data_IF_589552285987
#
_entry.id   IF_589552285987
#
_cell.length_a   1.000
_cell.length_b   1.000
_cell.length_c   1.000
_cell.angle_alpha   90.00
_cell.angle_beta   90.00
_cell.angle_gamma   90.00
#
_symmetry.space_group_name_H-M   'P 1'
#
loop_
_entity.id
_entity.type
_entity.pdbx_description
1 polymer ?
#
# COMPACT_ATOMS: atom_id res chain seq x y z
N UNK A 1 -11.26 1.10 -13.53
CA UNK A 1 -9.92 0.40 -13.44
C UNK A 1 -9.54 0.64 -12.75
N UNK A 2 -9.15 -0.59 -12.13
CA UNK A 2 -8.20 -0.62 -10.72
C UNK A 2 -7.13 0.25 -10.49
N UNK A 3 -7.19 1.04 -9.34
CA UNK A 3 -6.24 2.27 -9.07
C UNK A 3 -4.67 1.51 -8.43
N UNK A 4 -4.65 0.19 -8.39
CA UNK A 4 -3.73 -0.71 -8.06
C UNK A 4 -2.60 -0.86 -9.42
N UNK A 5 -3.76 -0.74 -9.71
CA UNK A 5 -3.01 -1.82 -11.65
C UNK A 5 -3.24 -0.60 -12.68
N UNK A 6 -3.70 0.47 -12.55
CA UNK A 6 -3.58 2.10 -13.45
C UNK A 6 -2.54 1.78 -14.43
N UNK A 7 -1.22 1.36 -14.22
CA UNK A 7 -0.14 1.68 -15.42
C UNK A 7 0.33 0.54 -15.69
N UNK A 8 -1.00 -0.56 -15.88
CA UNK A 8 -0.79 -1.86 -16.65
C UNK A 8 -1.57 -1.47 -17.78
N UNK A 9 -1.55 -1.57 -19.03
CA UNK A 9 -2.00 -1.97 -20.25
C UNK A 9 -3.21 -3.41 -20.66
N UNK A 10 -3.99 -3.45 -19.66
CA UNK A 10 -5.05 -4.43 -18.97
C UNK A 10 -6.36 -3.94 -20.49
N UNK A 11 -6.44 -5.02 -21.57
CA UNK A 11 -7.41 -4.73 -22.81
C UNK A 11 -8.49 -5.49 -21.90
N UNK A 12 -9.29 -4.85 -21.23
CA UNK A 12 -10.76 -5.55 -20.81
C UNK A 12 -12.07 -6.03 -21.64
N UNK A 13 -11.56 -6.33 -22.93
CA UNK A 13 -12.37 -7.18 -23.98
C UNK A 13 -12.06 -8.47 -23.93
N UNK A 14 -10.13 -8.87 -23.70
CA UNK A 14 -9.84 -10.19 -23.73
C UNK A 14 -10.52 -11.14 -22.54
N UNK A 15 -9.98 -11.99 -23.45
CA UNK A 15 -10.50 -13.50 -22.55
C UNK A 15 -9.89 -13.75 -21.29
N UNK A 16 -8.28 -12.67 -22.08
CA UNK A 16 -7.22 -13.74 -20.66
C UNK A 16 -7.05 -12.51 -19.65
N UNK A 17 -8.04 -11.23 -19.57
CA UNK A 17 -7.66 -10.29 -18.90
C UNK A 17 -8.12 -10.39 -16.97
N UNK A 18 -7.98 -11.41 -16.79
CA UNK A 18 -7.55 -12.04 -15.58
C UNK A 18 -6.83 -12.01 -14.89
N UNK A 19 -6.09 -13.11 -16.16
CA UNK A 19 -4.59 -13.23 -15.83
C UNK A 19 -3.43 -12.44 -16.40
N UNK A 20 -4.12 -11.50 -16.85
CA UNK A 20 -3.12 -10.22 -16.83
C UNK A 20 -2.80 -9.53 -15.69
N UNK A 21 -4.62 -9.41 -15.21
CA UNK A 21 -4.77 -8.38 -13.69
C UNK A 21 -3.96 -9.26 -12.81
N UNK A 22 -4.26 -10.59 -12.82
CA UNK A 22 -3.35 -11.21 -11.54
C UNK A 22 -1.50 -11.32 -11.78
N UNK A 23 -1.41 -11.46 -13.06
CA UNK A 23 0.49 -10.86 -13.26
C UNK A 23 0.87 -9.88 -12.52
N UNK A 24 -0.38 -8.23 -12.92
CA UNK A 24 0.51 -7.06 -12.83
C UNK A 24 0.22 -7.01 -10.58
N UNK A 25 -0.76 -7.12 -10.71
CA UNK A 25 -0.72 -8.18 -9.02
C UNK A 25 0.21 -8.43 -8.62
N UNK A 26 0.77 -9.62 -8.94
CA UNK A 26 2.15 -10.45 -7.96
C UNK A 26 3.20 -9.44 -8.50
N UNK A 27 3.42 -8.84 -9.60
CA UNK A 27 4.53 -8.09 -10.00
C UNK A 27 4.16 -6.59 -8.82
N UNK A 28 3.15 -5.90 -8.83
CA UNK A 28 3.19 -4.67 -7.55
C UNK A 28 3.21 -5.28 -6.24
N UNK A 29 2.79 -6.40 -5.72
CA UNK A 29 2.72 -7.11 -4.36
C UNK A 29 3.69 -7.78 -3.88
N UNK A 30 4.62 -8.42 -4.83
CA UNK A 30 5.94 -9.29 -4.79
C UNK A 30 5.43 -10.78 -4.48
N UNK A 31 4.26 -11.00 -4.00
CA UNK A 31 4.05 -12.82 -3.40
C UNK A 31 2.39 -12.20 -2.32
N UNK A 32 1.04 -12.69 -3.05
CA UNK A 32 -0.03 -12.71 -2.49
C UNK A 32 -0.34 -14.21 -2.56
N UNK A 33 -0.93 -14.27 -1.07
CA UNK A 33 -2.01 -15.47 -0.75
C UNK A 33 -3.16 -16.02 -1.82
N UNK A 34 -3.54 -17.23 -1.54
CA UNK A 34 -5.02 -17.21 -1.97
C UNK A 34 -5.70 -16.42 -1.76
N UNK A 35 -6.16 -16.81 -0.49
CA UNK A 35 -7.45 -16.02 0.00
C UNK A 35 -7.36 -14.49 -0.35
N UNK A 36 -5.98 -13.60 -0.15
CA UNK A 36 -5.81 -12.24 -1.10
C UNK A 36 -6.45 -12.03 -1.94
N UNK A 37 -5.93 -13.38 -3.12
CA UNK A 37 -6.33 -12.78 -4.53
C UNK A 37 -7.45 -12.96 -5.05
N UNK A 38 -8.11 -13.89 -3.90
CA UNK A 38 -9.75 -14.06 -4.26
C UNK A 38 -10.31 -12.48 -3.54
N UNK A 39 -10.26 -11.96 -2.67
CA UNK A 39 -10.68 -10.96 -1.89
C UNK A 39 -10.55 -10.06 -3.24
N UNK A 40 -8.97 -9.59 -3.71
CA UNK A 40 -8.76 -8.81 -4.50
C UNK A 40 -9.93 -8.74 -5.17
N UNK A 41 -9.94 -9.69 -6.07
CA UNK A 41 -10.94 -9.88 -7.08
C UNK A 41 -12.38 -10.33 -7.08
N UNK A 42 -12.77 -10.31 -6.24
CA UNK A 42 -14.14 -10.57 -5.37
C UNK A 42 -14.36 -8.59 -5.83
N UNK A 43 -13.95 -7.79 -4.90
CA UNK A 43 -14.08 -6.46 -4.28
C UNK A 43 -14.25 -5.77 -5.74
N UNK A 44 -12.69 -5.58 -6.60
CA UNK A 44 -12.22 -5.02 -7.24
C UNK A 44 -12.81 -5.24 -8.87
N UNK A 45 -12.60 -6.58 -9.31
CA UNK A 45 -13.33 -7.01 -10.60
C UNK A 45 -14.70 -7.73 -10.67
N UNK A 46 -14.67 -8.21 -10.00
CA UNK A 46 -16.63 -9.09 -9.57
C UNK A 46 -15.97 -10.33 -10.16
N UNK A 47 -15.20 -10.57 -10.30
CA UNK A 47 -14.92 -12.30 -10.38
C UNK A 47 -14.78 -12.90 -9.89
N UNK A 48 -16.14 -14.47 -9.82
CA UNK A 48 -16.43 -15.47 -9.06
C UNK A 48 -14.95 -16.21 -9.12
N UNK A 49 -14.65 -16.67 -7.49
CA UNK A 49 -13.86 -17.01 -6.57
C UNK A 49 -13.44 -18.54 -7.71
N UNK A 50 -13.95 -19.01 -8.41
CA UNK A 50 -13.59 -20.39 -9.91
C UNK A 50 -12.98 -19.71 -10.79
N UNK A 51 -13.72 -18.09 -10.96
CA UNK A 51 -12.69 -17.56 -12.16
C UNK A 51 -11.10 -17.30 -11.47
N UNK A 52 -11.21 -16.82 -10.65
CA UNK A 52 -10.22 -16.83 -9.82
C UNK A 52 -8.71 -18.13 -9.78
N UNK A 53 -9.48 -19.01 -9.63
CA UNK A 53 -8.88 -20.21 -9.15
C UNK A 53 -8.12 -20.89 -10.70
N UNK A 54 -9.25 -20.80 -11.47
CA UNK A 54 -8.80 -21.17 -13.03
C UNK A 54 -7.91 -20.30 -13.58
N UNK A 55 -7.27 -19.39 -13.77
CA UNK A 55 -6.36 -18.41 -13.86
C UNK A 55 -5.61 -18.56 -13.15
N UNK A 56 -5.28 -18.81 -12.12
CA UNK A 56 -4.06 -19.54 -11.13
C UNK A 56 -3.60 -21.22 -11.81
N UNK A 57 -4.79 -21.48 -12.13
CA UNK A 57 -4.18 -23.07 -12.76
C UNK A 57 -3.44 -22.74 -14.08
N UNK A 58 -4.24 -22.00 -15.32
CA UNK A 58 -3.77 -21.60 -16.51
C UNK A 58 -2.39 -21.03 -15.83
N UNK A 59 -1.97 -20.11 -15.08
CA UNK A 59 -0.75 -19.42 -14.66
C UNK A 59 0.49 -20.33 -15.17
N UNK A 60 -0.09 -21.04 -13.23
CA UNK A 60 1.09 -22.33 -13.17
C UNK A 60 1.11 -23.22 -14.33
N UNK A 61 0.35 -23.72 -15.02
CA UNK A 61 -0.12 -24.75 -15.96
C UNK A 61 1.72 -24.22 -17.13
N UNK A 62 1.35 -22.46 -17.34
CA UNK A 62 1.97 -22.16 -18.08
C UNK A 62 3.44 -21.62 -17.57
N UNK A 63 3.87 -22.09 -16.39
CA UNK A 63 4.98 -21.31 -15.79
C UNK A 63 5.06 -20.03 -15.62
N UNK A 64 4.30 -19.04 -15.49
CA UNK A 64 3.96 -18.08 -15.32
C UNK A 64 3.96 -17.48 -13.95
N UNK A 65 3.41 -18.21 -12.88
CA UNK A 65 3.67 -18.12 -11.37
C UNK A 65 4.08 -19.28 -10.71
N UNK A 66 4.62 -19.65 -9.65
CA UNK A 66 5.22 -20.08 -8.67
C UNK A 66 4.42 -20.18 -7.50
N UNK A 67 4.32 -21.55 -6.78
CA UNK A 67 3.97 -21.15 -5.48
C UNK A 67 4.76 -21.39 -4.18
N UNK A 68 4.97 -21.05 -2.77
CA UNK A 68 5.13 -21.57 -1.24
C UNK A 68 3.93 -21.46 -0.66
N UNK A 69 4.76 -22.50 0.20
CA UNK A 69 3.40 -22.79 1.28
C UNK A 69 3.82 -21.87 2.68
N UNK A 70 3.23 -21.43 3.46
CA UNK A 70 3.03 -20.66 4.62
C UNK A 70 1.77 -21.55 5.51
N UNK A 71 2.19 -22.49 6.06
CA UNK A 71 1.39 -23.37 6.81
C UNK A 71 0.06 -23.91 6.09
N UNK A 72 -0.57 -24.05 6.09
CA UNK A 72 -1.91 -24.10 5.18
C UNK A 72 -1.97 -23.33 4.05
N UNK A 73 -1.46 -22.13 3.98
CA UNK A 73 -1.55 -21.35 2.85
C UNK A 73 -0.82 -21.00 1.66
N UNK A 74 -1.20 -21.46 0.53
CA UNK A 74 -0.50 -21.42 -0.81
C UNK A 74 -0.63 -19.82 -1.18
N UNK A 75 0.97 -19.31 -1.13
CA UNK A 75 1.41 -17.88 -1.43
C UNK A 75 1.95 -17.99 -3.06
N UNK A 76 1.63 -17.10 -3.56
CA UNK A 76 1.81 -17.39 -4.89
C UNK A 76 2.84 -16.12 -6.00
N UNK A 77 3.63 -15.96 -6.48
CA UNK A 77 4.48 -15.15 -6.74
C UNK A 77 4.97 -15.39 -8.54
N UNK A 78 5.63 -14.31 -8.70
CA UNK A 78 5.90 -14.31 -10.61
C UNK A 78 7.24 -15.42 -10.55
N UNK A 79 6.98 -16.08 -12.12
CA UNK A 79 8.30 -16.59 -12.29
C UNK A 79 8.95 -15.61 -13.12
N UNK A 80 10.43 -15.96 -13.67
CA UNK A 80 11.31 -14.88 -14.42
C UNK A 80 10.40 -14.77 -16.36
N UNK A 81 9.84 -16.08 -16.23
CA UNK A 81 8.54 -16.20 -17.64
C UNK A 81 7.29 -15.16 -17.20
N UNK A 82 6.72 -14.99 -16.29
CA UNK A 82 5.60 -14.56 -15.84
C UNK A 82 5.99 -13.08 -15.75
N UNK A 83 7.25 -12.39 -15.57
CA UNK A 83 7.64 -11.01 -15.33
C UNK A 83 7.78 -10.91 -16.86
N UNK A 84 8.44 -11.91 -17.77
CA UNK A 84 8.76 -10.77 -18.96
C UNK A 84 7.59 -10.77 -19.99
N UNK A 85 6.46 -11.91 -19.66
CA UNK A 85 4.90 -11.87 -20.09
C UNK A 85 4.49 -10.42 -20.03
N UNK A 86 4.42 -9.95 -18.93
CA UNK A 86 3.95 -8.13 -18.71
C UNK A 86 4.91 -7.24 -18.83
N UNK A 87 5.68 -7.42 -19.79
CA UNK A 87 6.76 -6.13 -19.64
C UNK A 87 7.58 -5.72 -18.17
N UNK A 88 7.40 -6.62 -17.51
CA UNK A 88 7.68 -5.55 -15.90
C UNK A 88 8.60 -4.74 -15.85
N UNK A 89 7.81 -3.95 -15.50
CA UNK A 89 8.78 -1.92 -15.52
C UNK A 89 9.93 -2.24 -14.16
N UNK A 90 9.94 -3.45 -13.32
CA UNK A 90 10.64 -3.54 -12.16
C UNK A 90 11.36 -4.51 -12.21
N UNK A 91 12.03 -4.55 -11.35
CA UNK A 91 12.82 -5.73 -11.09
C UNK A 91 12.59 -6.94 -10.91
N UNK A 92 12.39 -8.37 -11.14
CA UNK A 92 11.83 -9.43 -10.77
C UNK A 92 11.91 -9.27 -9.34
N UNK A 93 10.73 -9.48 -9.45
CA UNK A 93 10.19 -9.64 -7.49
C UNK A 93 10.95 -10.80 -6.60
N UNK A 94 11.92 -10.86 -5.74
CA UNK A 94 11.98 -11.79 -5.01
C UNK A 94 11.36 -11.99 -4.53
N UNK A 95 11.20 -13.23 -3.52
CA UNK A 95 9.96 -14.09 -2.56
C UNK A 95 11.33 -13.33 -1.28
N UNK A 96 9.91 -12.43 -0.45
CA UNK A 96 10.24 -12.24 1.14
C UNK A 96 10.50 -13.28 1.99
N UNK A 97 11.65 -14.40 1.73
CA UNK A 97 11.22 -15.26 2.78
C UNK A 97 11.56 -15.17 4.40
N UNK A 98 12.31 -14.23 4.51
CA UNK A 98 12.10 -13.87 5.85
C UNK A 98 11.52 -11.90 6.51
N UNK A 99 10.58 -11.82 5.77
CA UNK A 99 9.48 -10.89 5.71
C UNK A 99 8.65 -11.59 5.50
N UNK A 100 7.99 -12.63 5.29
CA UNK A 100 7.14 -13.25 4.50
C UNK A 100 5.53 -12.52 5.23
N UNK A 101 5.44 -12.80 6.53
CA UNK A 101 4.41 -12.25 7.49
C UNK A 101 3.71 -10.92 7.08
N UNK A 102 4.85 -10.00 7.27
CA UNK A 102 4.81 -8.68 7.25
C UNK A 102 4.17 -8.12 5.79
N UNK A 103 4.74 -8.96 4.58
CA UNK A 103 4.42 -8.42 3.08
C UNK A 103 2.63 -8.90 2.83
N UNK A 104 2.94 -9.97 3.36
CA UNK A 104 0.80 -10.53 3.65
C UNK A 104 -0.03 -9.54 4.40
N UNK A 105 0.50 -8.94 5.34
CA UNK A 105 -0.01 -8.33 6.56
C UNK A 105 -0.02 -6.70 5.40
N UNK A 106 0.64 -6.82 5.70
CA UNK A 106 0.91 -5.05 4.35
C UNK A 106 0.02 -5.59 3.03
N UNK A 107 -0.16 -6.39 2.23
CA UNK A 107 -1.66 -6.79 1.27
C UNK A 107 -2.74 -6.90 1.96
N UNK A 108 -3.05 -7.76 3.22
CA UNK A 108 -4.08 -7.14 3.54
C UNK A 108 -4.82 -5.60 4.09
N UNK A 109 -4.40 -4.96 4.49
CA UNK A 109 -4.67 -3.70 5.16
C UNK A 109 -4.32 -3.07 3.43
N UNK A 110 -4.10 -3.26 2.32
CA UNK A 110 -4.31 -2.39 1.14
C UNK A 110 -5.66 -3.11 0.50
N UNK A 111 -5.79 -4.32 0.55
CA UNK A 111 -6.99 -4.77 0.53
C UNK A 111 -8.12 -4.50 1.11
N UNK A 112 -8.55 -4.05 2.17
CA UNK A 112 -9.09 -3.71 2.58
C UNK A 112 -9.50 -2.09 2.60
N UNK A 113 -8.33 -1.54 2.47
CA UNK A 113 -8.32 -0.04 2.05
C UNK A 113 -8.91 0.06 0.60
N UNK A 114 -8.79 -0.90 -0.48
CA UNK A 114 -9.08 -0.92 -1.68
C UNK A 114 -10.65 -0.95 -1.62
N UNK A 115 -11.65 -2.25 -0.60
CA UNK A 115 -12.32 -1.99 0.03
C UNK A 115 -13.28 -0.99 0.30
N UNK A 116 -12.91 -0.46 1.48
CA UNK A 116 -13.37 0.96 1.58
C UNK A 116 -13.50 2.34 0.76
N UNK A 117 -12.40 2.11 -0.60
CA UNK A 117 -12.63 3.14 -1.04
C UNK A 117 -13.17 3.19 -2.73
N UNK A 118 -13.75 1.59 -2.88
CA UNK A 118 -14.05 1.16 -4.33
C UNK A 118 -14.82 2.38 -5.03
N UNK A 119 -15.86 2.79 -4.26
CA UNK A 119 -16.84 4.01 -4.74
C UNK A 119 -16.12 5.12 -4.57
N UNK A 120 -14.84 5.21 -4.59
CA UNK A 120 -14.51 6.91 -4.60
C UNK A 120 -14.12 7.50 -5.82
N UNK A 121 -14.65 7.98 -6.65
CA UNK A 121 -14.35 8.94 -7.94
C UNK A 121 -12.64 9.59 -8.02
N UNK A 122 -12.70 9.66 -6.28
CA UNK A 122 -11.26 10.73 -6.79
C UNK A 122 -10.05 9.93 -6.21
N UNK A 123 -10.54 8.62 -5.56
CA UNK A 123 -9.03 7.89 -5.66
C UNK A 123 -8.62 7.87 -7.24
N UNK A 124 -6.99 8.12 -6.97
CA UNK A 124 -6.57 8.31 -8.48
C UNK A 124 -5.90 7.22 -8.66
N UNK A 125 -4.92 6.77 -7.77
CA UNK A 125 -4.28 5.41 -8.01
C UNK A 125 -3.68 5.35 -6.55
N UNK A 126 -3.22 4.07 -6.62
CA UNK A 126 -2.73 3.26 -5.55
C UNK A 126 -1.08 3.00 -5.73
N UNK A 127 0.08 3.60 -4.78
CA UNK A 127 1.28 2.96 -5.22
C UNK A 127 1.97 2.08 -4.18
N UNK A 128 2.71 0.97 -4.74
CA UNK A 128 3.01 -0.19 -3.99
C UNK A 128 4.16 0.20 -3.49
N UNK A 129 5.05 -0.15 -2.29
CA UNK A 129 6.30 0.17 -1.89
C UNK A 129 7.39 -0.08 -3.30
N UNK A 130 7.36 -0.99 -3.91
CA UNK A 130 7.71 -1.24 -4.68
C UNK A 130 7.70 -0.27 -6.37
N UNK A 131 6.69 0.12 -6.58
CA UNK A 131 6.88 1.28 -7.30
C UNK A 131 7.10 2.88 -7.02
N UNK A 132 6.63 3.20 -5.59
CA UNK A 132 7.50 3.70 -5.38
C UNK A 132 9.01 4.09 -5.14
N UNK A 133 9.64 2.66 -4.79
CA UNK A 133 11.11 2.35 -4.64
C UNK A 133 11.22 2.58 -6.46
N UNK A 134 10.89 2.35 -7.20
CA UNK A 134 11.17 2.53 -8.85
C UNK A 134 10.74 4.02 -9.12
N UNK A 135 9.97 4.51 -8.65
CA UNK A 135 10.26 6.22 -8.91
C UNK A 135 11.04 7.33 -8.61
N UNK A 136 11.00 6.66 -7.59
CA UNK A 136 12.59 6.97 -6.82
C UNK A 136 13.69 7.09 -7.56
N UNK A 137 14.17 6.06 -7.97
CA UNK A 137 15.38 5.26 -8.59
C UNK A 137 16.27 6.58 -9.17
N UNK A 138 15.78 6.99 -10.08
CA UNK A 138 16.30 8.04 -11.20
C UNK A 138 16.61 9.00 -10.29
N UNK A 139 15.97 9.51 -9.23
CA UNK A 139 16.24 10.72 -7.92
C UNK A 139 17.36 10.95 -7.25
N UNK A 140 17.21 9.37 -6.62
CA UNK A 140 18.43 8.55 -5.80
C UNK A 140 20.12 8.66 -6.44
N UNK A 141 20.07 8.86 -7.85
CA UNK A 141 21.56 8.74 -8.51
C UNK A 141 21.77 10.56 -8.83
N UNK A 142 21.03 11.01 -8.62
CA UNK A 142 21.38 12.33 -8.18
C UNK A 142 22.62 12.75 -6.65
N UNK A 143 23.57 13.22 -6.53
CA UNK A 143 25.27 12.93 -5.68
C UNK A 143 24.62 13.40 -4.58
N UNK A 144 23.32 13.99 -4.00
CA UNK A 144 22.98 14.38 -2.95
C UNK A 144 22.22 13.44 -1.85
N UNK A 145 22.81 11.99 -2.14
CA UNK A 145 22.22 11.03 -1.76
C UNK A 145 20.48 11.49 -0.33
N UNK A 146 19.78 12.17 -1.17
CA UNK A 146 18.29 12.42 -0.32
C UNK A 146 18.06 10.88 -0.18
N UNK A 147 17.46 10.27 1.18
CA UNK A 147 16.64 9.63 1.36
C UNK A 147 15.41 9.63 0.88
N UNK A 148 14.38 9.19 0.11
CA UNK A 148 13.25 9.57 -0.21
C UNK A 148 12.26 8.28 1.01
N UNK A 149 11.45 9.33 1.43
CA UNK A 149 10.26 8.70 1.88
C UNK A 149 9.46 7.32 1.17
N UNK A 150 9.29 6.44 1.72
CA UNK A 150 8.70 4.98 0.91
C UNK A 150 7.58 4.08 2.02
N UNK A 151 6.54 4.76 2.04
CA UNK A 151 5.77 3.85 2.99
C UNK A 151 5.25 2.63 2.14
N UNK A 152 4.64 1.59 3.03
CA UNK A 152 4.57 0.62 2.86
C UNK A 152 3.33 -0.20 1.22
N UNK A 153 2.81 1.67 1.35
CA UNK A 153 1.82 1.81 0.01
C UNK A 153 1.30 3.30 0.67
N UNK A 154 0.62 3.91 -0.43
CA UNK A 154 -0.11 5.25 -0.74
C UNK A 154 -1.04 5.15 -1.27
N UNK A 155 -2.06 5.38 -0.86
CA UNK A 155 -3.37 5.81 -1.40
C UNK A 155 -3.25 7.84 -2.40
N UNK A 156 -3.65 7.29 -3.69
CA UNK A 156 -3.73 9.01 -3.77
C UNK A 156 -4.85 9.44 -4.33
N UNK A 157 -5.71 10.31 -3.45
CA UNK A 157 -6.71 10.80 -4.11
C UNK A 157 -6.62 12.24 -4.75
N UNK A 158 -7.72 13.29 -5.60
CA UNK A 158 -7.65 14.12 -5.78
C UNK A 158 -8.46 15.04 -5.14
N UNK A 159 -8.20 16.28 -4.84
CA UNK A 159 -9.49 17.18 -3.59
C UNK A 159 -10.14 17.88 -5.01
N UNK A 160 -10.97 18.45 -4.27
CA UNK A 160 -12.27 19.67 -4.92
C UNK A 160 -11.29 20.49 -5.95
N UNK A 161 -9.76 21.21 -5.36
CA UNK A 161 -9.70 21.94 -6.07
C UNK A 161 -8.24 21.36 -7.04
N UNK A 162 -8.30 19.97 -7.41
CA UNK A 162 -7.42 19.24 -8.22
C UNK A 162 -6.06 19.42 -7.23
N UNK A 163 -5.63 19.27 -6.39
CA UNK A 163 -4.81 18.72 -5.53
C UNK A 163 -4.11 17.38 -5.24
N UNK A 164 -3.24 17.05 -5.23
CA UNK A 164 -2.84 15.74 -4.87
C UNK A 164 -3.14 14.95 -3.12
N UNK A 165 -3.43 14.31 -2.86
CA UNK A 165 -3.56 14.29 -1.42
C UNK A 165 -3.60 12.37 -1.18
N UNK A 166 -1.93 12.48 -0.28
CA UNK A 166 -1.41 11.69 -0.41
C UNK A 166 -1.97 10.80 1.11
N UNK A 167 -2.40 9.39 1.31
CA UNK A 167 -2.21 8.90 2.63
C UNK A 167 -1.51 8.08 2.44
N UNK A 168 -0.22 7.77 3.52
CA UNK A 168 0.80 6.93 3.06
C UNK A 168 0.70 5.77 4.31
N UNK A 169 0.55 4.86 4.20
CA UNK A 169 0.45 3.54 5.17
C UNK A 169 1.72 2.99 5.55
N UNK A 170 1.99 2.95 6.88
CA UNK A 170 3.09 2.11 7.31
C UNK A 170 2.65 0.54 8.69
N UNK A 171 2.81 -0.30 8.22
CA UNK A 171 2.62 -1.47 9.19
C UNK A 171 3.60 -1.92 10.16
N UNK A 172 3.77 -1.97 11.04
CA UNK A 172 4.58 -1.99 12.14
C UNK A 172 4.21 -3.29 12.92
N UNK A 173 4.90 -4.63 12.56
CA UNK A 173 4.54 -5.88 13.21
C UNK A 173 5.86 -5.81 14.61
N UNK A 174 6.84 -4.88 14.00
CA UNK A 174 7.91 -5.62 14.81
C UNK A 174 8.75 -3.94 15.64
N UNK A 175 8.97 -4.13 17.27
CA UNK A 175 9.09 -2.25 17.70
C UNK A 175 10.67 -2.56 17.01
N UNK A 176 10.83 -1.43 16.44
CA UNK A 176 12.48 -0.68 16.65
C UNK A 176 13.15 -0.33 17.22
N UNK A 177 14.21 -0.21 17.58
CA UNK A 177 15.03 0.77 18.73
C UNK A 177 14.58 1.94 18.76
N UNK A 178 14.61 2.49 19.96
CA UNK A 178 14.27 4.22 20.19
C UNK A 178 14.97 5.05 19.03
N UNK A 179 16.18 4.71 19.42
CA UNK A 179 17.17 5.77 18.26
C UNK A 179 16.57 5.35 17.31
N UNK A 180 16.00 4.57 16.31
CA UNK A 180 15.63 4.50 15.16
C UNK A 180 14.33 5.17 15.13
N UNK A 181 13.37 4.90 16.27
CA UNK A 181 12.66 5.77 15.31
C UNK A 181 12.67 7.29 16.30
N UNK A 182 13.61 7.95 16.77
CA UNK A 182 13.93 9.42 17.28
C UNK A 182 15.05 10.31 15.90
N UNK A 183 15.84 9.34 15.34
CA UNK A 183 16.98 9.81 14.54
C UNK A 183 16.65 9.33 13.60
N UNK A 184 15.45 8.55 13.02
CA UNK A 184 15.35 8.00 11.56
C UNK A 184 13.84 7.77 11.01
N UNK A 185 12.76 7.49 11.68
CA UNK A 185 11.29 7.43 11.05
C UNK A 185 11.09 8.37 11.48
N UNK A 186 11.01 9.16 12.35
CA UNK A 186 9.70 10.07 12.93
C UNK A 186 9.96 11.30 12.53
N UNK A 187 11.29 11.84 11.91
CA UNK A 187 12.30 12.65 11.27
C UNK A 187 11.53 12.76 9.76
N UNK A 188 11.36 11.39 9.25
CA UNK A 188 11.09 11.82 7.72
C UNK A 188 9.78 11.88 7.98
N UNK A 189 9.05 11.43 8.77
CA UNK A 189 7.59 11.60 8.53
C UNK A 189 7.38 12.84 8.78
N UNK A 190 7.99 13.44 9.90
CA UNK A 190 7.76 15.19 9.70
C UNK A 190 7.91 16.02 8.77
N UNK A 191 9.08 16.23 7.97
CA UNK A 191 9.75 15.98 7.20
C UNK A 191 8.84 16.07 5.35
N UNK A 192 7.82 14.87 5.70
CA UNK A 192 6.96 14.80 4.51
C UNK A 192 6.04 15.38 4.81
N UNK A 193 5.40 15.22 6.11
CA UNK A 193 4.16 15.65 5.93
C UNK A 193 4.02 17.41 6.20
N UNK A 194 5.43 18.50 6.12
CA UNK A 194 5.72 19.68 6.72
C UNK A 194 6.07 20.11 4.67
N UNK A 195 6.21 19.05 3.66
CA UNK A 195 6.02 18.85 2.32
C UNK A 195 5.19 19.22 1.93
N UNK A 196 4.15 18.18 1.92
CA UNK A 196 2.66 18.27 1.86
C UNK A 196 1.90 18.41 2.86
N UNK A 197 0.96 19.60 2.59
CA UNK A 197 0.10 20.01 3.17
C UNK A 197 -1.29 19.07 3.38
N UNK A 198 -1.52 18.55 2.49
CA UNK A 198 -2.76 17.80 2.71
C UNK A 198 -2.23 15.87 2.60
N UNK A 199 -1.26 15.97 2.63
CA UNK A 199 -0.64 14.27 3.02
C UNK A 199 -1.32 14.09 4.55
N UNK A 200 -1.56 12.76 4.61
CA UNK A 200 -1.56 11.94 5.93
C UNK A 200 -0.50 10.65 5.80
N UNK A 201 -0.06 10.65 7.23
CA UNK A 201 0.91 9.36 7.64
C UNK A 201 -0.34 8.38 8.67
N UNK A 202 -0.55 7.03 7.80
CA UNK A 202 -1.43 6.23 8.90
C UNK A 202 -0.08 5.33 9.43
N UNK A 203 -0.16 4.98 10.51
CA UNK A 203 0.61 3.95 11.34
C UNK A 203 -0.32 3.05 11.62
N UNK A 204 -0.02 1.68 11.58
CA UNK A 204 -0.94 0.52 12.01
C UNK A 204 -0.13 -0.67 12.62
N UNK A 205 -0.86 -1.36 13.73
CA UNK A 205 0.44 -1.88 14.46
C UNK A 205 -0.66 -2.96 14.93
N UNK A 206 -0.52 -4.64 14.98
CA UNK A 206 -1.40 -5.10 16.18
C UNK A 206 -1.06 -5.36 17.21
N UNK A 207 0.46 -4.38 17.88
CA UNK A 207 0.86 -4.84 19.24
C UNK A 207 0.78 -3.12 20.21
N UNK A 208 -0.36 -3.23 20.90
CA UNK A 208 -0.79 -2.32 21.93
C UNK A 208 0.87 -1.84 22.53
N UNK A 209 2.14 -2.74 22.57
CA UNK A 209 3.25 -2.00 23.44
C UNK A 209 3.84 -1.15 21.92
N UNK A 210 3.85 -1.50 20.86
CA UNK A 210 4.32 -0.92 19.74
C UNK A 210 3.50 0.69 19.54
N UNK A 211 1.93 0.65 19.60
CA UNK A 211 1.29 1.61 19.79
C UNK A 211 1.63 2.77 21.04
N UNK A 212 1.98 2.02 21.94
CA UNK A 212 2.03 3.28 23.09
C UNK A 212 3.48 4.03 22.89
N UNK A 213 4.63 3.05 22.48
CA UNK A 213 5.48 3.32 21.85
C UNK A 213 5.65 4.59 20.95
N UNK A 214 4.72 4.44 20.09
CA UNK A 214 4.76 5.48 18.89
C UNK A 214 4.02 6.79 19.18
N UNK A 215 3.23 6.81 20.10
CA UNK A 215 2.24 7.81 20.53
C UNK A 215 3.14 8.64 21.69
N UNK A 216 3.95 7.75 22.80
CA UNK A 216 5.15 8.69 23.39
C UNK A 216 5.97 9.19 22.09
N UNK A 217 6.52 8.80 21.16
CA UNK A 217 7.74 9.59 20.18
C UNK A 217 6.78 10.57 19.71
N UNK A 218 5.00 10.11 18.87
CA UNK A 218 4.26 11.29 18.44
C UNK A 218 4.50 12.56 19.26
N UNK A 219 3.96 12.12 21.01
CA UNK A 219 4.51 13.72 21.73
C UNK A 219 5.52 13.96 22.26
N UNK A 220 6.67 13.25 22.11
CA UNK A 220 7.93 13.80 22.23
C UNK A 220 8.24 14.49 20.88
N UNK A 221 8.14 14.53 19.49
CA UNK A 221 7.78 15.56 18.33
C UNK A 221 7.50 16.76 18.44
N UNK A 222 6.05 16.22 19.01
CA UNK A 222 5.22 17.98 19.46
C UNK A 222 5.57 18.60 20.05
N UNK A 223 6.29 18.22 21.65
CA UNK A 223 7.32 18.84 22.24
C UNK A 223 8.39 19.92 21.69
N UNK A 224 8.88 18.57 20.93
CA UNK A 224 10.43 19.49 19.85
C UNK A 224 9.78 20.60 19.12
N UNK A 225 9.12 20.00 18.65
CA UNK A 225 8.74 21.06 17.30
C UNK A 225 7.58 22.49 17.42
N UNK A 226 7.27 22.54 18.97
CA UNK A 226 6.79 23.49 19.07
C UNK A 226 4.98 23.17 19.05
N UNK A 227 4.16 24.16 20.28
CA UNK A 227 2.80 23.97 19.77
C UNK A 227 1.90 24.68 18.19
N UNK A 228 2.56 25.23 17.84
CA UNK A 228 2.70 26.18 16.41
C UNK A 228 2.25 24.79 15.61
N UNK A 229 2.76 23.92 15.83
CA UNK A 229 2.98 22.81 14.50
C UNK A 229 1.79 21.58 14.93
N UNK A 230 0.63 21.55 16.11
CA UNK A 230 0.09 20.69 15.99
C UNK A 230 -0.60 20.28 14.94
N UNK A 231 -1.22 21.02 13.91
CA UNK A 231 -2.00 20.79 12.73
C UNK A 231 -1.23 19.48 12.22
N UNK A 232 0.17 19.81 12.30
CA UNK A 232 0.80 18.80 11.37
C UNK A 232 0.53 17.35 11.91
N UNK A 233 0.72 17.22 13.50
CA UNK A 233 0.44 15.81 14.27
C UNK A 233 -1.11 15.56 13.88
N UNK A 234 -1.74 16.20 13.81
CA UNK A 234 -3.55 15.55 13.41
C UNK A 234 -2.84 14.93 11.95
N UNK A 235 -2.18 15.27 11.23
CA UNK A 235 -2.14 14.44 10.25
C UNK A 235 -1.27 13.24 10.19
N UNK A 236 -1.11 13.16 11.36
CA UNK A 236 0.04 11.64 12.07
C UNK A 236 -1.06 10.43 12.87
N UNK A 237 -1.55 9.52 12.30
CA UNK A 237 -2.57 8.72 12.91
C UNK A 237 -1.72 7.60 13.34
N UNK A 238 -1.96 7.21 14.63
CA UNK A 238 -1.59 5.80 14.98
C UNK A 238 -3.21 5.05 15.25
N UNK A 239 -3.02 3.90 14.49
CA UNK A 239 -3.78 2.76 15.32
C UNK A 239 -3.99 1.51 15.10
N UNK A 240 -4.18 0.59 16.13
CA UNK A 240 -4.52 -0.66 16.94
C UNK A 240 -5.10 -1.27 15.15
N UNK A 241 -4.56 -2.48 15.17
CA UNK A 241 -4.80 -3.68 13.94
C UNK A 241 -6.79 -3.74 14.14
N UNK A 242 -7.05 -3.77 15.50
CA UNK A 242 -8.83 -3.77 15.46
C UNK A 242 -9.56 -2.70 15.38
N UNK A 243 -8.85 -1.44 15.37
CA UNK A 243 -9.62 -0.19 14.91
C UNK A 243 -9.26 0.27 13.37
N UNK A 244 -8.79 -0.35 12.90
CA UNK A 244 -8.27 0.15 11.77
C UNK A 244 -9.47 0.02 10.56
N UNK A 245 -10.28 -0.42 10.90
CA UNK A 245 -11.12 -0.69 9.85
C UNK A 245 -12.35 0.69 10.09
N UNK A 246 -12.69 0.97 11.33
CA UNK A 246 -13.33 1.91 12.30
C UNK A 246 -12.86 3.33 11.85
N UNK A 247 -11.39 3.39 12.02
CA UNK A 247 -10.48 4.58 12.00
C UNK A 247 -10.72 5.35 10.54
N UNK A 248 -10.33 4.10 9.53
CA UNK A 248 -10.20 4.22 8.32
C UNK A 248 -11.87 4.99 7.73
N UNK A 249 -12.68 4.33 8.27
CA UNK A 249 -14.09 4.81 7.55
C UNK A 249 -14.26 6.27 8.04
N UNK A 250 -14.22 6.65 9.29
CA UNK A 250 -14.35 7.89 9.86
C UNK A 250 -13.24 8.85 9.29
N UNK A 251 -12.09 8.82 9.01
CA UNK A 251 -10.76 9.70 8.07
C UNK A 251 -11.48 9.95 7.04
N UNK A 252 -12.24 8.74 6.13
CA UNK A 252 -12.58 8.82 5.17
C UNK A 252 -14.05 9.95 5.16
N UNK A 253 -14.59 10.02 6.00
CA UNK A 253 -15.51 10.60 5.59
C UNK A 253 -15.85 11.96 6.33
N UNK A 254 -14.70 12.11 7.25
CA UNK A 254 -14.30 13.44 7.92
C UNK A 254 -13.17 14.29 7.26
N UNK A 255 -12.28 13.65 6.32
CA UNK A 255 -11.44 14.43 5.67
C UNK A 255 -11.93 14.92 4.53
N UNK A 256 -11.72 16.72 5.12
CA UNK A 256 -12.42 17.24 3.91
C UNK A 256 -11.89 17.82 2.50
N UNK A 257 -10.58 17.38 2.55
CA UNK A 257 -10.22 17.40 1.35
C UNK A 257 -10.25 16.46 -0.13
N UNK A 258 -11.02 14.93 0.95
CA UNK A 258 -10.87 14.11 0.13
C UNK A 258 -12.82 13.46 -0.14
N UNK A 259 -13.73 14.23 1.08
CA UNK A 259 -14.81 13.81 1.17
C UNK A 259 -15.43 15.03 0.61
N UNK A 260 -15.95 15.40 -1.19
CA UNK A 260 -16.90 15.92 -1.65
C UNK A 260 -17.29 15.01 -3.08
N UNK A 261 -18.34 15.30 -2.53
CA UNK A 261 -19.57 14.96 -3.91
C UNK A 261 -19.57 15.76 -5.20
N UNK A 262 -19.45 15.13 -6.10
CA UNK A 262 -20.10 15.63 -7.52
C UNK A 262 -20.82 15.84 -7.35
N UNK A 263 -21.99 16.95 -6.55
CA UNK A 263 -23.06 17.62 -6.67
C UNK A 263 -22.90 18.71 -7.51
N UNK A 264 -22.44 19.07 -8.63
CA UNK A 264 -22.59 20.05 -9.83
C UNK A 264 -21.57 19.80 -11.14
#
# INVERSE_FOLDING_TARGET
MNPLLYNYFIDETSSKKNAIKLLSLLHELRIVSRTQLISFFLINEQAATRTVEDNIRFLKDNNLIDKIKKGNQACYFLTKEGHQSIGGYYTLPKVPEYNLQHHLQVNDYLIKMLELTKDRKNLKFVLSERRQVFETKDLANNRNRKKYFVADFIFRFRSKENKEVNWSFEIELTMKTRRRYREGIFPKYIAELKRFPYARLIYVTPSPLIEEELERFKGYFIRKEGEDQLELFDRLHIFSAEEFEQEMKRLLEKDTFINWTNEE
#
